data_IF_122833846066
#
_entry.id   IF_122833846066
#
_cell.length_a   1.000
_cell.length_b   1.000
_cell.length_c   1.000
_cell.angle_alpha   90.00
_cell.angle_beta   90.00
_cell.angle_gamma   90.00
#
_symmetry.space_group_name_H-M   'P 1'
#
loop_
_entity.id
_entity.type
_entity.pdbx_description
1 polymer ?
#
# COMPACT_ATOMS: atom_id res chain seq x y z
N UNK A 1 -9.61 -15.94 29.73
CA UNK A 1 -10.06 -14.64 30.04
C UNK A 1 -9.69 -13.84 30.92
N UNK A 2 -9.68 -12.29 30.29
CA UNK A 2 -9.16 -11.64 31.04
C UNK A 2 -10.42 -10.32 31.59
N UNK A 3 -10.43 -10.27 32.66
CA UNK A 3 -11.52 -9.12 32.96
C UNK A 3 -10.97 -8.39 33.61
N UNK A 4 -11.51 -7.25 33.40
CA UNK A 4 -11.35 -5.76 34.06
C UNK A 4 -11.89 -5.79 35.30
N UNK A 5 -11.21 -4.84 36.20
CA UNK A 5 -11.53 -5.20 37.76
C UNK A 5 -12.89 -4.46 38.13
N UNK A 6 -12.48 -3.29 37.22
CA UNK A 6 -13.39 -1.94 37.80
C UNK A 6 -14.48 -2.19 37.06
N UNK A 7 -14.75 -2.58 35.41
CA UNK A 7 -16.25 -2.50 34.87
C UNK A 7 -16.42 -3.73 34.48
N UNK A 8 -15.66 -4.72 35.35
CA UNK A 8 -16.38 -6.22 34.73
C UNK A 8 -16.19 -6.76 33.44
N UNK A 9 -15.60 -6.12 32.87
CA UNK A 9 -15.71 -6.60 31.23
C UNK A 9 -14.91 -7.22 30.74
N UNK A 10 -15.30 -8.33 30.16
CA UNK A 10 -14.39 -9.71 29.87
C UNK A 10 -13.91 -9.66 28.46
N UNK A 11 -12.48 -9.99 28.44
CA UNK A 11 -12.21 -9.91 27.14
C UNK A 11 -11.63 -11.36 27.18
N UNK A 12 -12.43 -12.22 26.07
CA UNK A 12 -11.74 -13.80 25.59
C UNK A 12 -11.29 -13.63 24.66
N UNK A 13 -9.93 -14.46 25.23
CA UNK A 13 -8.24 -14.66 24.71
C UNK A 13 -8.25 -16.18 23.73
N UNK A 14 -9.19 -16.16 22.84
CA UNK A 14 -9.36 -17.59 22.04
C UNK A 14 -8.23 -17.69 20.83
N UNK A 15 -7.26 -16.65 20.44
CA UNK A 15 -6.85 -16.55 20.18
C UNK A 15 -4.84 -16.44 20.51
N UNK A 16 -3.81 -16.63 19.27
CA UNK A 16 -2.52 -17.19 19.40
C UNK A 16 -2.32 -15.04 19.67
N UNK A 17 -2.83 -14.39 19.10
CA UNK A 17 -2.74 -12.95 18.49
C UNK A 17 -3.11 -11.55 19.52
N UNK A 18 -3.08 -11.97 20.87
CA UNK A 18 -3.82 -10.85 21.89
C UNK A 18 -2.85 -9.50 21.66
N UNK A 19 -2.02 -9.95 20.98
CA UNK A 19 -1.31 -8.51 21.30
C UNK A 19 -1.04 -7.81 20.22
N UNK A 20 -2.01 -8.23 19.00
CA UNK A 20 -1.91 -8.14 17.66
C UNK A 20 -3.42 -7.11 17.25
N UNK A 21 -3.36 -5.92 17.62
CA UNK A 21 -4.69 -5.24 17.75
C UNK A 21 -5.30 -4.92 15.74
N UNK A 22 -6.51 -4.71 15.61
CA UNK A 22 -6.43 -4.42 14.17
C UNK A 22 -5.93 -2.83 13.96
N UNK A 23 -5.49 -2.39 12.63
CA UNK A 23 -4.75 -1.04 12.30
C UNK A 23 -6.14 0.30 12.61
N UNK A 24 -6.05 1.05 13.24
CA UNK A 24 -6.89 2.28 13.33
C UNK A 24 -6.95 2.81 11.95
N UNK A 25 -8.04 2.93 11.61
CA UNK A 25 -8.87 3.48 10.44
C UNK A 25 -9.94 4.47 10.78
N UNK A 26 -9.32 5.93 10.11
CA UNK A 26 -10.56 7.10 11.06
C UNK A 26 -11.26 7.36 9.50
N UNK A 27 -10.55 6.87 8.39
CA UNK A 27 -11.19 7.32 6.82
C UNK A 27 -12.99 7.37 6.99
N UNK A 28 -13.55 6.53 7.93
CA UNK A 28 -15.52 6.99 7.95
C UNK A 28 -15.56 7.95 8.16
N UNK A 29 -14.84 8.48 9.39
CA UNK A 29 -15.56 9.59 10.51
C UNK A 29 -14.40 10.69 10.37
N UNK A 30 -13.56 11.12 9.21
CA UNK A 30 -12.34 11.72 9.52
C UNK A 30 -12.91 13.06 9.46
N UNK A 31 -14.48 13.38 9.06
CA UNK A 31 -15.09 14.62 8.78
C UNK A 31 -15.48 15.29 10.51
N UNK A 32 -15.76 14.11 11.23
CA UNK A 32 -16.05 14.59 12.84
C UNK A 32 -15.08 14.73 13.34
N UNK A 33 -14.06 14.07 12.94
CA UNK A 33 -12.67 14.38 13.43
C UNK A 33 -11.90 15.71 13.06
N UNK A 34 -12.25 16.72 11.64
CA UNK A 34 -11.94 17.87 11.52
C UNK A 34 -12.74 18.73 11.99
N UNK A 35 -14.15 18.51 12.20
CA UNK A 35 -14.97 19.19 13.03
C UNK A 35 -14.55 19.40 14.42
N UNK A 36 -14.09 18.09 14.98
CA UNK A 36 -14.08 18.31 16.32
C UNK A 36 -12.84 19.19 16.41
N UNK A 37 -12.05 19.82 15.58
CA UNK A 37 -10.84 20.82 15.61
C UNK A 37 -9.59 20.04 15.48
N UNK A 38 -9.58 18.80 15.14
CA UNK A 38 -8.42 18.15 14.73
C UNK A 38 -7.50 18.61 13.68
N UNK A 39 -6.11 19.32 13.79
CA UNK A 39 -5.33 19.65 12.64
C UNK A 39 -4.38 19.09 11.76
N UNK A 40 -3.70 17.89 12.75
CA UNK A 40 -2.72 17.20 12.22
C UNK A 40 -2.91 15.73 12.26
N UNK A 41 -2.78 15.39 11.68
CA UNK A 41 -3.09 13.90 11.26
C UNK A 41 -1.42 12.53 11.39
N UNK A 42 -1.22 12.24 12.46
CA UNK A 42 0.13 11.16 11.85
C UNK A 42 -0.11 9.83 11.45
N UNK A 43 0.63 9.80 10.68
CA UNK A 43 0.36 8.35 10.04
C UNK A 43 1.67 7.50 10.31
N UNK A 44 1.42 6.05 10.80
CA UNK A 44 2.14 5.12 11.45
C UNK A 44 3.12 4.77 10.41
N UNK A 45 4.29 4.68 10.07
CA UNK A 45 5.02 3.68 8.77
C UNK A 45 5.80 3.09 8.77
N UNK A 46 6.19 2.97 10.68
CA UNK A 46 7.22 2.29 11.42
C UNK A 46 7.18 0.57 10.80
N UNK A 47 8.06 -0.03 10.57
CA UNK A 47 8.26 -1.04 10.17
C UNK A 47 6.94 -1.34 9.04
N UNK A 48 6.75 -0.74 7.99
CA UNK A 48 6.17 -0.71 7.02
C UNK A 48 6.64 0.16 5.57
N UNK A 49 6.42 -0.61 4.57
CA UNK A 49 7.01 -0.48 3.16
C UNK A 49 6.63 0.90 2.98
N UNK A 50 7.38 1.54 1.81
CA UNK A 50 7.47 2.68 1.35
C UNK A 50 6.30 3.34 0.25
N UNK A 51 5.57 1.85 -0.09
CA UNK A 51 4.30 1.67 -0.56
C UNK A 51 3.11 2.12 -0.02
N UNK A 52 3.16 1.48 1.22
CA UNK A 52 2.09 1.77 2.60
C UNK A 52 2.12 3.31 2.73
N UNK A 53 3.38 3.54 2.89
CA UNK A 53 3.13 5.21 3.41
C UNK A 53 2.35 5.88 2.59
N UNK A 54 2.74 5.91 1.44
CA UNK A 54 2.34 6.28 -0.08
C UNK A 54 0.52 6.47 -0.16
N UNK A 55 0.40 4.74 -0.04
CA UNK A 55 -1.33 4.65 -0.09
C UNK A 55 -2.02 5.01 1.15
N UNK A 56 -1.38 5.03 2.38
CA UNK A 56 -2.46 5.74 3.10
C UNK A 56 -2.36 7.78 3.13
N UNK A 57 -1.58 8.02 3.01
CA UNK A 57 -1.25 9.47 2.45
C UNK A 57 -2.08 9.64 1.14
N UNK A 58 -1.78 8.99 0.08
CA UNK A 58 -3.02 8.98 -1.03
C UNK A 58 -4.14 8.99 -0.10
N UNK A 59 -4.99 8.12 -0.10
CA UNK A 59 -6.46 8.13 0.18
C UNK A 59 -6.70 9.13 1.10
N UNK A 60 -5.94 9.29 2.64
CA UNK A 60 -6.02 10.54 3.54
C UNK A 60 -6.29 12.35 2.48
N UNK A 61 -5.16 12.18 1.68
CA UNK A 61 -5.27 13.31 0.90
C UNK A 61 -6.46 13.42 0.39
N UNK A 62 -6.68 12.88 0.11
CA UNK A 62 -7.98 12.32 -1.35
C UNK A 62 -9.34 12.58 -0.23
N UNK A 63 -9.96 12.02 0.77
CA UNK A 63 -10.46 12.55 1.77
C UNK A 63 -10.46 13.60 2.04
N UNK A 64 -9.68 14.52 2.27
CA UNK A 64 -9.58 15.86 2.69
C UNK A 64 -9.58 16.83 1.84
N UNK A 65 -9.52 16.13 0.43
CA UNK A 65 -9.93 17.30 -0.60
C UNK A 65 -11.29 17.29 -1.16
N UNK A 66 -11.82 16.01 -1.16
CA UNK A 66 -13.11 15.97 -1.32
C UNK A 66 -14.08 16.31 0.23
N UNK A 67 -13.25 16.42 1.50
CA UNK A 67 -14.69 17.03 2.65
C UNK A 67 -14.03 18.97 2.21
N UNK A 68 -13.07 19.73 1.08
CA UNK A 68 -12.87 20.50 1.18
C UNK A 68 -13.74 21.27 -0.28
N UNK A 69 -14.49 19.78 -1.51
CA UNK A 69 -15.00 20.11 -2.62
C UNK A 69 -16.56 19.68 -1.96
N UNK A 70 -16.97 19.24 -0.53
CA UNK A 70 -18.10 18.53 -0.64
C UNK A 70 -18.45 17.23 -1.12
N UNK A 71 -17.67 16.40 -1.34
CA UNK A 71 -17.78 15.17 -2.24
C UNK A 71 -17.42 14.09 -1.15
N UNK A 72 -17.28 14.73 -0.04
CA UNK A 72 -16.78 12.96 0.98
C UNK A 72 -18.22 12.53 1.12
N UNK A 73 -17.87 11.57 0.49
CA UNK A 73 -19.56 10.41 0.84
C UNK A 73 -19.14 9.20 1.24
N UNK A 74 -19.67 8.40 1.64
CA UNK A 74 -19.64 7.00 2.31
C UNK A 74 -19.34 5.92 1.31
N UNK A 75 -19.33 6.41 -0.52
CA UNK A 75 -19.28 5.76 -1.22
C UNK A 75 -17.78 5.91 -1.58
N UNK A 76 -17.18 7.36 -1.53
CA UNK A 76 -16.11 7.43 -1.60
C UNK A 76 -15.24 7.02 -0.37
N UNK A 77 -15.25 6.41 0.59
CA UNK A 77 -14.82 5.94 1.93
C UNK A 77 -14.68 5.19 1.78
N UNK A 78 -15.60 4.24 1.51
CA UNK A 78 -15.68 2.60 1.01
C UNK A 78 -14.57 2.29 0.32
N UNK A 79 -14.19 3.59 -0.56
CA UNK A 79 -13.19 3.14 -2.41
C UNK A 79 -11.75 3.26 -1.43
N UNK A 80 -11.80 4.92 -0.98
CA UNK A 80 -10.70 4.64 -0.37
C UNK A 80 -10.23 2.98 0.76
N UNK A 81 -11.07 2.68 1.29
CA UNK A 81 -10.64 1.70 2.45
C UNK A 81 -10.31 1.08 1.95
N UNK A 82 -10.82 0.51 0.58
CA UNK A 82 -10.53 -0.68 -0.09
C UNK A 82 -9.56 -0.45 -1.07
N UNK A 83 -8.72 1.05 -1.21
CA UNK A 83 -7.25 1.04 -1.57
C UNK A 83 -6.22 0.99 -0.47
N UNK A 84 -7.23 1.42 0.72
CA UNK A 84 -6.01 0.65 2.08
C UNK A 84 -5.95 -0.60 2.20
N UNK A 85 -7.00 -1.27 2.21
CA UNK A 85 -6.49 -3.25 1.89
C UNK A 85 -5.79 -3.39 0.84
N UNK A 86 -4.85 -2.85 0.09
CA UNK A 86 -4.39 -3.37 -0.88
C UNK A 86 -2.65 -3.44 -0.41
N UNK A 87 -2.68 -2.74 0.79
CA UNK A 87 -1.41 -2.52 1.14
C UNK A 87 -1.19 -3.13 2.62
N UNK A 88 -0.26 -3.41 3.37
CA UNK A 88 -0.33 -3.99 4.73
C UNK A 88 -1.28 -3.91 5.93
N UNK A 89 -2.00 -4.31 6.04
CA UNK A 89 -2.96 -4.41 7.48
C UNK A 89 -3.37 -5.67 8.16
N UNK A 90 -3.75 -5.88 9.32
CA UNK A 90 -3.84 -6.05 10.08
C UNK A 90 -5.76 -6.31 10.13
N UNK A 91 -6.60 -6.18 8.87
CA UNK A 91 -7.60 -5.60 9.38
C UNK A 91 -7.48 -3.99 9.80
N UNK A 92 -8.91 -3.47 9.89
CA UNK A 92 -9.25 -1.85 10.34
C UNK A 92 -10.43 -2.18 11.16
N UNK A 93 -9.91 -0.96 12.60
CA UNK A 93 -11.38 -1.02 13.61
C UNK A 93 -11.04 0.76 13.45
N UNK A 94 -11.62 1.24 14.36
CA UNK A 94 -12.64 2.45 15.07
C UNK A 94 -11.63 2.76 15.80
N UNK A 95 -10.86 2.45 16.81
CA UNK A 95 -10.55 2.84 17.59
C UNK A 95 -11.16 2.94 19.33
N UNK A 96 -10.88 3.61 20.02
CA UNK A 96 -11.95 4.23 21.04
C UNK A 96 -13.00 5.32 20.33
N UNK A 97 -13.02 6.33 19.69
CA UNK A 97 -13.92 6.98 18.88
C UNK A 97 -15.24 7.16 19.02
N UNK A 98 -15.20 5.42 18.30
CA UNK A 98 -16.50 5.28 18.98
C UNK A 98 -17.58 4.73 20.39
N UNK A 99 -16.65 5.22 21.19
CA UNK A 99 -16.89 4.48 22.33
C UNK A 99 -16.98 3.31 22.59
N UNK A 100 -15.76 2.13 21.81
CA UNK A 100 -16.04 0.76 22.05
C UNK A 100 -15.05 0.62 23.30
N UNK A 101 -15.56 0.19 24.25
CA UNK A 101 -14.44 -0.16 25.52
C UNK A 101 -13.52 -1.47 25.47
N UNK A 102 -13.55 -2.50 24.08
CA UNK A 102 -12.23 -3.60 23.74
C UNK A 102 -12.09 -3.15 22.42
N UNK A 103 -10.98 -3.41 22.64
CA UNK A 103 -9.81 -3.70 21.29
C UNK A 103 -10.39 -4.80 20.50
N UNK A 104 -10.37 -4.35 18.64
CA UNK A 104 -10.36 -5.28 17.91
C UNK A 104 -8.70 -5.88 17.74
N UNK A 105 -8.90 -7.77 17.47
CA UNK A 105 -7.11 -8.06 17.48
C UNK A 105 -7.85 -8.63 16.08
N UNK A 106 -6.43 -8.85 15.51
CA UNK A 106 -6.29 -9.44 14.40
C UNK A 106 -6.28 -10.48 14.12
N UNK A 107 -8.12 -11.52 13.52
CA UNK A 107 -7.78 -12.60 13.43
C UNK A 107 -6.62 -14.03 13.20
N UNK A 108 -5.81 -12.91 12.40
CA UNK A 108 -4.94 -13.71 11.73
C UNK A 108 -3.14 -13.08 11.87
N UNK A 109 -2.31 -14.08 11.80
CA UNK A 109 -0.77 -13.71 11.58
C UNK A 109 -0.89 -13.50 10.40
N UNK A 110 0.54 -11.53 10.96
CA UNK A 110 0.93 -10.87 9.29
C UNK A 110 0.12 -10.04 8.92
N UNK A 111 -0.31 -10.27 7.49
CA UNK A 111 -1.02 -8.83 6.77
C UNK A 111 -2.04 -9.93 6.35
N UNK A 112 -3.04 -8.79 6.46
CA UNK A 112 -4.54 -9.13 5.78
C UNK A 112 -4.49 -7.91 4.29
N UNK A 113 -3.86 -7.80 4.06
CA UNK A 113 -3.58 -6.97 2.69
C UNK A 113 -3.57 -7.46 1.23
N UNK A 114 -4.56 -7.30 0.50
CA UNK A 114 -4.97 -7.77 -0.59
C UNK A 114 -4.47 -8.14 -1.73
N UNK A 115 -3.07 -7.70 -2.21
CA UNK A 115 -2.54 -7.74 -2.84
C UNK A 115 -0.48 -7.80 -1.58
N UNK A 116 0.21 -8.55 -2.70
CA UNK A 116 2.00 -8.20 -2.36
C UNK A 116 2.56 -8.09 -3.30
N UNK A 117 3.63 -7.19 -3.24
CA UNK A 117 4.68 -6.71 -3.59
C UNK A 117 5.71 -8.29 -3.90
N UNK A 118 6.28 -8.32 -5.23
CA UNK A 118 6.77 -9.28 -5.27
C UNK A 118 8.28 -8.44 -6.63
N UNK A 119 9.58 -8.71 -5.69
CA UNK A 119 10.62 -8.39 -6.64
C UNK A 119 10.92 -8.41 -7.45
N UNK A 120 11.28 -7.78 -8.85
CA UNK A 120 11.51 -8.00 -10.10
C UNK A 120 12.84 -7.94 -10.75
N UNK A 121 13.74 -6.86 -10.07
CA UNK A 121 14.97 -6.41 -10.47
C UNK A 121 15.04 -5.44 -10.01
N UNK A 122 15.90 -5.06 -10.64
CA UNK A 122 16.81 -3.49 -10.28
C UNK A 122 16.97 -2.18 -11.75
N UNK A 123 16.88 -1.06 -11.93
CA UNK A 123 17.28 -0.48 -13.02
C UNK A 123 18.72 -0.03 -12.73
N UNK A 124 19.40 -0.53 -13.90
CA UNK A 124 20.56 -0.67 -14.84
C UNK A 124 20.90 0.71 -15.60
N UNK A 125 20.08 1.68 -15.93
CA UNK A 125 20.46 2.65 -16.22
C UNK A 125 19.28 3.67 -16.78
N UNK A 126 18.96 4.88 -16.68
CA UNK A 126 17.83 5.73 -16.90
C UNK A 126 18.35 6.32 -17.95
N UNK A 127 17.54 6.08 -18.85
CA UNK A 127 17.85 7.21 -20.77
C UNK A 127 16.88 8.42 -20.34
N UNK A 128 17.00 9.58 -19.71
CA UNK A 128 16.65 10.53 -19.43
C UNK A 128 15.76 11.35 -20.45
N UNK A 129 16.35 11.44 -21.90
CA UNK A 129 15.54 11.91 -22.98
C UNK A 129 14.26 11.36 -23.55
N UNK A 130 14.47 9.82 -23.09
CA UNK A 130 13.44 8.59 -23.63
C UNK A 130 12.50 8.72 -22.93
N UNK A 131 13.12 8.72 -21.62
CA UNK A 131 11.88 8.49 -19.87
C UNK A 131 11.92 7.27 -19.65
N UNK A 132 13.04 6.54 -20.84
CA UNK A 132 13.10 4.89 -20.29
C UNK A 132 14.11 4.53 -19.29
N UNK A 133 13.63 3.64 -18.63
CA UNK A 133 14.62 3.01 -17.42
C UNK A 133 15.14 1.02 -18.00
N UNK A 134 16.35 1.14 -18.18
CA UNK A 134 16.84 -0.22 -18.60
C UNK A 134 16.64 -0.69 -17.33
N UNK A 135 16.20 -2.18 -17.13
CA UNK A 135 15.95 -3.08 -15.71
C UNK A 135 16.65 -4.26 -16.42
N UNK A 136 16.99 -4.76 -15.29
CA UNK A 136 18.02 -6.02 -15.19
C UNK A 136 16.98 -7.26 -14.49
N UNK A 137 16.17 -7.97 -15.11
CA UNK A 137 15.07 -8.86 -14.44
C UNK A 137 16.24 -9.76 -13.46
N UNK A 138 15.91 -9.88 -11.87
CA UNK A 138 16.57 -10.85 -11.32
C UNK A 138 15.75 -11.68 -10.92
N UNK A 139 14.46 -11.61 -10.67
CA UNK A 139 13.69 -12.63 -9.58
C UNK A 139 12.29 -13.43 -10.28
N UNK A 140 11.52 -12.18 -10.78
CA UNK A 140 10.49 -12.87 -11.09
C UNK A 140 10.29 -12.13 -12.58
N UNK A 141 9.49 -13.22 -13.26
CA UNK A 141 9.45 -12.54 -15.28
C UNK A 141 8.49 -11.03 -14.64
N UNK A 142 8.32 -10.16 -16.08
CA UNK A 142 8.07 -9.30 -16.54
C UNK A 142 6.73 -9.46 -17.20
N UNK A 143 5.79 -8.87 -17.05
CA UNK A 143 4.74 -8.86 -18.47
C UNK A 143 3.61 -7.28 -18.99
N UNK A 144 3.59 -7.34 -19.69
CA UNK A 144 2.67 -6.24 -20.04
C UNK A 144 0.99 -6.38 -19.60
N UNK A 145 0.96 -5.33 -18.69
CA UNK A 145 -0.33 -5.39 -18.13
C UNK A 145 -0.42 -5.42 -16.84
N UNK A 146 1.02 -5.66 -16.04
CA UNK A 146 0.89 -6.47 -14.87
C UNK A 146 1.26 -4.50 -14.41
N UNK A 147 0.84 -4.58 -13.22
CA UNK A 147 0.80 -3.07 -11.94
C UNK A 147 2.10 -2.90 -11.55
N UNK A 148 3.31 -2.58 -11.87
CA UNK A 148 4.44 -2.30 -11.27
C UNK A 148 4.82 -1.49 -10.54
N UNK A 149 5.64 -0.85 -9.89
CA UNK A 149 6.43 0.38 -9.17
C UNK A 149 7.95 -0.16 -8.94
N UNK A 150 8.62 1.36 -9.34
CA UNK A 150 9.68 1.53 -8.79
C UNK A 150 10.19 2.09 -7.36
N UNK A 151 11.44 1.35 -6.68
CA UNK A 151 11.31 2.10 -5.56
C UNK A 151 12.79 2.31 -5.71
N UNK A 152 12.77 3.82 -5.08
CA UNK A 152 14.25 4.50 -4.51
C UNK A 152 14.43 5.29 -3.60
N UNK A 153 15.81 5.56 -2.88
CA UNK A 153 15.66 6.24 -1.99
C UNK A 153 15.39 7.82 -2.39
N UNK A 154 15.75 8.38 -3.49
CA UNK A 154 15.39 9.35 -4.07
C UNK A 154 13.84 9.73 -4.85
N UNK A 155 14.06 8.61 -5.68
CA UNK A 155 12.51 8.43 -6.56
C UNK A 155 11.16 7.81 -5.60
N UNK A 156 11.04 7.80 -4.35
CA UNK A 156 10.28 6.92 -3.24
C UNK A 156 9.66 5.98 -4.10
N UNK A 157 8.27 6.01 -4.54
CA UNK A 157 7.40 4.99 -4.81
C UNK A 157 6.91 5.58 -6.13
N UNK A 158 7.69 5.10 -7.76
CA UNK A 158 6.94 5.33 -8.52
C UNK A 158 5.90 4.35 -9.55
N UNK A 159 4.77 4.56 -9.28
CA UNK A 159 3.59 3.41 -9.90
C UNK A 159 2.80 3.70 -11.00
N UNK A 160 2.97 2.40 -12.15
CA UNK A 160 1.85 2.74 -13.26
C UNK A 160 1.89 0.94 -13.96
N UNK A 161 0.94 0.82 -14.55
CA UNK A 161 0.69 -0.29 -14.91
C UNK A 161 1.82 -0.42 -16.47
N UNK A 162 2.22 -1.57 -16.68
CA UNK A 162 3.32 -1.99 -17.53
C UNK A 162 2.30 -1.67 -18.94
N UNK A 163 2.45 -0.37 -19.70
CA UNK A 163 2.04 -0.61 -21.37
C UNK A 163 2.38 -0.74 -22.29
N UNK A 164 3.92 -1.11 -21.50
CA UNK A 164 5.16 -0.97 -23.23
C UNK A 164 6.05 -1.38 -22.58
N UNK A 165 6.61 -2.54 -22.81
CA UNK A 165 7.88 -3.26 -22.91
C UNK A 165 8.74 -3.46 -23.78
N UNK A 166 10.03 -3.80 -24.02
CA UNK A 166 11.24 -4.05 -25.17
C UNK A 166 11.96 -4.75 -24.34
N UNK A 167 12.14 -5.98 -25.30
CA UNK A 167 13.07 -7.07 -24.88
C UNK A 167 14.73 -7.33 -24.60
N UNK A 168 15.77 -7.55 -24.64
CA UNK A 168 16.75 -7.50 -24.94
C UNK A 168 17.33 -6.79 -26.22
N UNK A 169 16.65 -7.47 -26.77
CA UNK A 169 17.10 -7.11 -28.41
C UNK A 169 16.71 -5.73 -28.87
N UNK A 170 15.57 -5.16 -27.94
CA UNK A 170 15.51 -3.84 -27.90
C UNK A 170 13.86 -3.76 -28.75
N UNK A 171 13.32 -5.11 -29.21
CA UNK A 171 12.26 -4.84 -29.96
C UNK A 171 10.86 -4.85 -28.52
N UNK A 172 9.87 -4.84 -29.13
CA UNK A 172 8.18 -4.56 -28.31
C UNK A 172 8.46 -6.11 -27.60
N UNK A 173 8.32 -6.33 -26.66
CA UNK A 173 7.74 -8.03 -26.03
C UNK A 173 6.50 -8.13 -24.96
N UNK A 174 5.72 -8.86 -25.00
CA UNK A 174 4.93 -9.35 -24.34
C UNK A 174 5.00 -9.36 -22.87
N UNK A 175 6.22 -10.07 -22.90
CA UNK A 175 6.75 -10.57 -21.28
C UNK A 175 8.92 -10.91 -21.51
N UNK A 176 9.05 -10.68 -20.58
CA UNK A 176 10.46 -10.69 -20.00
C UNK A 176 10.74 -12.05 -18.78
N UNK A 177 11.62 -12.95 -19.42
CA UNK A 177 12.35 -13.71 -18.35
C UNK A 177 13.21 -13.37 -17.55
N UNK A 178 13.06 -14.13 -16.49
CA UNK A 178 14.44 -13.87 -15.22
C UNK A 178 15.79 -13.89 -16.16
N UNK A 179 16.87 -13.23 -15.50
CA UNK A 179 18.10 -13.22 -16.14
C UNK A 179 18.13 -12.60 -17.43
N UNK A 180 17.53 -11.20 -17.82
CA UNK A 180 17.10 -11.14 -19.03
C UNK A 180 17.33 -9.29 -18.93
N UNK A 181 17.48 -8.24 -20.07
CA UNK A 181 17.89 -6.75 -19.64
C UNK A 181 16.26 -6.87 -20.18
N UNK A 182 15.19 -5.75 -19.67
CA UNK A 182 14.28 -5.02 -20.41
C UNK A 182 14.67 -3.52 -20.50
N UNK A 183 13.67 -2.93 -21.40
CA UNK A 183 13.69 -1.63 -21.22
C UNK A 183 11.58 -1.10 -20.86
N UNK A 184 11.49 0.05 -19.90
CA UNK A 184 10.46 0.25 -19.58
C UNK A 184 10.25 1.67 -19.43
N UNK A 185 9.33 2.59 -20.56
CA UNK A 185 8.81 3.52 -20.45
C UNK A 185 8.50 3.80 -19.09
N UNK A 186 9.08 5.19 -18.57
CA UNK A 186 8.64 5.26 -16.93
C UNK A 186 7.78 7.02 -17.20
N UNK A 187 6.60 7.19 -16.59
CA UNK A 187 5.98 8.22 -16.03
C UNK A 187 6.59 9.75 -15.75
N UNK A 188 8.05 9.56 -14.60
CA UNK A 188 8.83 10.45 -14.19
C UNK A 188 10.43 9.52 -14.22
N UNK A 189 11.17 10.32 -13.62
CA UNK A 189 12.79 10.02 -13.09
C UNK A 189 13.49 8.91 -12.19
N UNK A 190 13.49 7.75 -12.91
CA UNK A 190 13.97 7.11 -12.35
C UNK A 190 15.33 6.75 -12.22
N UNK A 191 16.25 5.77 -11.10
CA UNK A 191 17.58 6.13 -10.96
C UNK A 191 18.24 5.08 -11.01
N UNK A 192 19.39 5.07 -11.50
CA UNK A 192 20.20 3.48 -11.43
C UNK A 192 20.20 3.35 -10.03
N UNK A 193 20.39 1.63 -9.69
CA UNK A 193 20.09 0.50 -8.76
C UNK A 193 18.54 0.83 -7.82
N UNK A 194 17.61 1.88 -7.68
CA UNK A 194 16.32 1.53 -8.52
C UNK A 194 15.28 0.06 -8.15
N UNK A 195 14.97 -0.26 -7.54
CA UNK A 195 14.32 -1.58 -7.73
C UNK A 195 13.19 -1.24 -8.01
N UNK A 196 12.91 -2.69 -8.88
CA UNK A 196 11.46 -2.67 -9.88
C UNK A 196 10.39 -3.62 -8.65
N UNK A 197 9.54 -3.37 -8.38
CA UNK A 197 8.36 -4.50 -7.71
C UNK A 197 7.49 -4.39 -9.02
N UNK A 198 6.62 -5.61 -8.84
CA UNK A 198 5.32 -5.73 -9.19
C UNK A 198 4.32 -6.47 -8.06
N UNK A 199 2.92 -5.73 -8.07
CA UNK A 199 1.75 -6.43 -7.23
C UNK A 199 1.51 -7.37 -8.01
N UNK A 200 0.85 -8.21 -6.73
CA UNK A 200 0.22 -9.73 -7.26
C UNK A 200 -1.04 -9.38 -6.35
N UNK A 201 -1.74 -10.75 -6.59
CA UNK A 201 -2.61 -10.55 -5.76
C UNK A 201 -2.44 -11.47 -4.49
N UNK A 202 -2.66 -11.47 -3.20
CA UNK A 202 -2.10 -11.97 -2.13
C UNK A 202 -3.23 -13.54 -2.41
N UNK A 203 -2.12 -14.44 -1.83
CA UNK A 203 -2.75 -15.71 -1.44
C UNK A 203 -3.55 -15.60 -0.58
N UNK A 204 -5.26 -16.33 -0.24
CA UNK A 204 -6.02 -16.42 0.67
C UNK A 204 -5.61 -17.46 1.66
N UNK A 205 -4.76 -17.03 2.86
CA UNK A 205 -4.49 -18.50 3.83
C UNK A 205 -6.22 -18.65 3.90
#
# INVERSE_FOLDING_TARGET
TVTDKETGAQLDIDGRYVLSPKDLCTIDFLDKMIAAGVRVLKIEGRARGAEYVKRVVECYDQALKAMESGTYTPALTAELKERLRTVFNRGFWEGYYAGRPVVEHSPAYGSSATQRKVYVGKVTNFYRKLSVAEVSVEAAPLAVGEPIFFLGATTGVAEQTLTELHGPDGQPAESVAQGELCAIRTPGVVRRGDQLYKFVPAETT
#
